data_IF_157534492904
#
_entry.id   IF_157534492904
#
_cell.length_a   1.000
_cell.length_b   1.000
_cell.length_c   1.000
_cell.angle_alpha   90.00
_cell.angle_beta   90.00
_cell.angle_gamma   90.00
#
_symmetry.space_group_name_H-M   'P 1'
#
loop_
_entity.id
_entity.type
_entity.pdbx_description
1 polymer ?
#
# COMPACT_ATOMS: atom_id res chain seq x y z
N UNK A 1 25.05 44.59 -27.87
CA UNK A 1 26.10 43.53 -26.97
C UNK A 1 24.86 43.59 -25.34
N UNK A 2 24.21 42.92 -25.41
CA UNK A 2 24.36 41.88 -24.31
C UNK A 2 24.49 42.22 -22.60
N UNK A 3 23.77 42.22 -21.62
CA UNK A 3 22.93 41.54 -20.96
C UNK A 3 23.86 41.47 -19.81
N UNK A 4 23.16 41.33 -18.38
CA UNK A 4 21.77 41.35 -17.68
C UNK A 4 21.81 41.86 -16.37
N UNK A 5 20.78 42.34 -15.94
CA UNK A 5 20.42 42.66 -14.39
C UNK A 5 20.56 41.51 -13.95
N UNK A 6 20.88 41.42 -12.60
CA UNK A 6 20.40 39.83 -11.73
C UNK A 6 19.86 40.12 -10.63
N UNK A 7 18.97 40.89 -9.83
CA UNK A 7 18.43 41.52 -8.78
C UNK A 7 17.84 40.04 -8.20
N UNK A 8 18.33 39.44 -6.51
CA UNK A 8 17.81 38.40 -6.39
C UNK A 8 16.83 38.97 -4.89
N UNK A 9 15.58 38.91 -4.93
CA UNK A 9 14.25 39.29 -4.22
C UNK A 9 13.69 37.48 -3.70
N UNK A 10 14.08 37.43 -2.51
CA UNK A 10 12.48 36.69 -1.86
C UNK A 10 12.10 35.21 -2.29
N UNK A 11 12.51 34.37 -1.36
CA UNK A 11 11.71 33.23 -1.41
C UNK A 11 10.18 32.91 -0.74
N UNK A 12 9.85 33.13 -2.15
CA UNK A 12 8.41 33.08 -2.25
C UNK A 12 7.78 31.22 -2.06
N UNK A 13 7.00 31.23 -0.88
CA UNK A 13 6.68 29.87 -0.56
C UNK A 13 5.89 29.48 -1.74
N UNK A 14 6.08 28.27 -2.30
CA UNK A 14 5.14 27.72 -3.48
C UNK A 14 3.81 27.28 -2.87
N UNK A 15 2.72 26.99 -2.49
CA UNK A 15 1.21 26.43 -2.40
C UNK A 15 1.19 26.30 -3.82
N UNK A 16 1.02 24.79 -4.41
CA UNK A 16 0.97 24.17 -5.18
C UNK A 16 -0.19 22.79 -5.18
N UNK A 17 -1.54 23.66 -5.02
CA UNK A 17 -2.87 22.81 -4.95
C UNK A 17 -2.82 21.87 -6.08
N UNK A 18 -2.31 20.54 -5.51
CA UNK A 18 -2.45 19.43 -6.53
C UNK A 18 -3.65 19.07 -6.73
N UNK A 19 -4.57 19.81 -7.57
CA UNK A 19 -5.66 19.08 -8.59
C UNK A 19 -5.11 17.92 -9.02
N UNK A 20 -5.28 16.67 -8.51
CA UNK A 20 -5.23 15.21 -8.84
C UNK A 20 -5.85 15.65 -10.54
N UNK A 21 -5.00 14.90 -11.62
CA UNK A 21 -5.15 15.38 -12.99
C UNK A 21 -5.92 13.59 -13.08
N UNK A 22 -7.00 13.21 -12.76
CA UNK A 22 -7.59 11.69 -13.15
C UNK A 22 -7.58 11.43 -14.84
N UNK A 23 -6.21 10.88 -15.01
CA UNK A 23 -6.41 10.67 -16.33
C UNK A 23 -7.11 9.37 -16.57
N UNK A 24 -8.33 9.55 -17.29
CA UNK A 24 -9.29 8.36 -17.70
C UNK A 24 -8.58 7.57 -18.86
N UNK A 25 -8.55 6.21 -18.09
CA UNK A 25 -7.62 4.99 -18.93
C UNK A 25 -6.86 4.02 -17.61
N UNK A 26 -6.51 4.76 -16.95
CA UNK A 26 -5.70 3.96 -15.41
C UNK A 26 -6.81 2.90 -14.84
N UNK A 27 -6.59 1.33 -15.45
CA UNK A 27 -6.95 0.71 -14.70
C UNK A 27 -6.08 0.20 -13.12
N UNK A 28 -7.04 0.47 -11.91
CA UNK A 28 -6.56 0.28 -11.06
C UNK A 28 -5.42 -0.17 -11.11
N UNK A 29 -4.00 -0.60 -10.44
CA UNK A 29 -3.29 -1.76 -10.16
C UNK A 29 -3.94 -3.09 -9.83
N UNK A 30 -5.00 -3.08 -8.56
CA UNK A 30 -5.48 -4.06 -8.40
C UNK A 30 -6.09 -4.67 -9.87
N UNK A 31 -7.04 -3.87 -10.25
CA UNK A 31 -8.02 -4.83 -11.36
C UNK A 31 -6.70 -4.85 -12.84
N UNK A 32 -5.82 -4.24 -12.74
CA UNK A 32 -4.69 -4.89 -14.06
C UNK A 32 -4.41 -5.99 -12.98
N UNK A 33 -3.92 -6.24 -12.00
CA UNK A 33 -3.47 -7.48 -11.68
C UNK A 33 -4.69 -8.84 -11.63
N UNK A 34 -5.76 -8.58 -10.98
CA UNK A 34 -7.20 -9.08 -11.11
C UNK A 34 -7.09 -10.17 -12.62
N UNK A 35 -7.01 -8.56 -14.07
CA UNK A 35 -6.82 -9.64 -15.02
C UNK A 35 -5.62 -10.55 -16.05
N UNK A 36 -4.85 -10.37 -15.31
CA UNK A 36 -3.51 -11.31 -15.43
C UNK A 36 -3.25 -12.23 -14.57
N UNK A 37 -4.24 -12.65 -13.12
CA UNK A 37 -4.01 -13.46 -12.38
C UNK A 37 -4.59 -15.04 -12.60
N UNK A 38 -3.42 -15.93 -12.65
CA UNK A 38 -4.05 -17.38 -12.95
C UNK A 38 -5.19 -17.68 -12.05
N UNK A 39 -6.39 -18.69 -12.75
CA UNK A 39 -7.52 -18.92 -12.37
C UNK A 39 -7.17 -19.52 -10.68
N UNK A 40 -6.18 -20.23 -10.50
CA UNK A 40 -5.78 -20.65 -9.20
C UNK A 40 -5.52 -19.71 -7.74
N UNK A 41 -4.85 -19.09 -8.54
CA UNK A 41 -4.72 -17.63 -7.58
C UNK A 41 -6.54 -16.89 -7.27
N UNK A 42 -6.93 -16.10 -8.72
CA UNK A 42 -8.53 -16.05 -7.98
C UNK A 42 -8.97 -17.17 -7.04
N UNK A 43 -9.22 -18.03 -7.86
CA UNK A 43 -10.01 -19.31 -6.20
C UNK A 43 -9.44 -18.90 -4.98
N UNK A 44 -7.94 -18.46 -4.65
CA UNK A 44 -7.37 -18.17 -3.64
C UNK A 44 -7.82 -17.23 -2.89
N UNK A 45 -8.03 -15.81 -3.96
CA UNK A 45 -8.89 -14.61 -3.28
C UNK A 45 -9.95 -14.74 -3.13
N UNK A 46 -11.00 -15.65 -3.71
CA UNK A 46 -12.24 -15.81 -3.40
C UNK A 46 -12.66 -16.79 -1.98
N UNK A 47 -11.44 -17.43 -2.00
CA UNK A 47 -11.96 -17.95 -0.67
C UNK A 47 -10.84 -16.98 0.69
N UNK A 48 -10.47 -16.29 0.28
CA UNK A 48 -9.91 -15.32 1.11
C UNK A 48 -11.14 -14.46 1.45
N UNK A 49 -11.63 -14.23 0.40
CA UNK A 49 -12.81 -13.14 0.43
C UNK A 49 -14.35 -13.21 0.69
N UNK A 50 -14.41 -14.62 0.71
CA UNK A 50 -15.47 -15.04 1.37
C UNK A 50 -16.10 -14.70 3.07
N UNK A 51 -17.28 -14.40 2.93
CA UNK A 51 -17.72 -13.77 4.00
C UNK A 51 -17.91 -14.77 5.55
N UNK A 52 -16.72 -13.81 6.67
CA UNK A 52 -16.40 -14.34 7.55
C UNK A 52 -14.96 -15.31 7.38
N UNK A 53 -14.33 -15.29 7.07
CA UNK A 53 -12.58 -15.32 6.37
C UNK A 53 -11.73 -14.64 7.44
N UNK A 54 -11.41 -15.01 8.47
CA UNK A 54 -10.45 -14.21 9.22
C UNK A 54 -8.98 -13.87 8.32
N UNK A 55 -9.02 -14.06 7.14
CA UNK A 55 -7.53 -14.34 6.34
C UNK A 55 -7.25 -13.15 5.57
N UNK A 56 -6.47 -12.59 5.04
CA UNK A 56 -6.27 -12.06 4.30
C UNK A 56 -4.96 -12.22 3.60
N UNK A 57 -4.86 -11.54 2.62
CA UNK A 57 -3.75 -11.65 1.81
C UNK A 57 -2.86 -10.56 1.30
N UNK A 58 -1.77 -10.58 1.20
CA UNK A 58 -0.91 -9.56 0.73
C UNK A 58 -0.33 -10.27 -0.85
N UNK A 59 -0.36 -9.26 -2.03
CA UNK A 59 0.20 -9.86 -3.15
C UNK A 59 1.14 -8.49 -3.68
N UNK A 60 2.53 -8.60 -3.75
CA UNK A 60 3.63 -7.56 -4.05
C UNK A 60 3.65 -7.67 -5.93
N UNK A 61 3.00 -6.57 -6.18
CA UNK A 61 2.61 -6.15 -7.79
C UNK A 61 4.06 -5.35 -7.92
N UNK A 62 4.88 -4.71 -7.06
CA UNK A 62 5.74 -4.08 -7.58
C UNK A 62 7.02 -3.83 -7.11
N UNK A 63 8.19 -4.21 -7.47
CA UNK A 63 9.07 -4.21 -6.64
C UNK A 63 9.94 -5.95 -6.69
N UNK A 64 11.31 -5.93 -6.10
CA UNK A 64 12.28 -6.94 -6.18
C UNK A 64 11.52 -8.24 -6.05
N UNK A 65 10.35 -8.26 -4.97
CA UNK A 65 9.34 -9.59 -4.69
C UNK A 65 8.41 -9.72 -5.74
N UNK A 66 7.96 -9.02 -6.33
CA UNK A 66 6.62 -9.22 -7.88
C UNK A 66 6.40 -10.43 -7.82
N UNK A 67 5.24 -10.70 -7.45
CA UNK A 67 4.62 -11.88 -7.72
C UNK A 67 4.20 -12.82 -6.65
N UNK A 68 5.54 -12.56 -5.18
CA UNK A 68 4.51 -12.87 -4.13
C UNK A 68 3.83 -12.63 -3.04
N UNK A 69 3.41 -13.72 -2.47
CA UNK A 69 2.00 -13.52 -2.29
C UNK A 69 2.13 -13.97 -0.16
N UNK A 70 1.32 -13.36 0.26
CA UNK A 70 1.61 -13.34 1.80
C UNK A 70 0.19 -13.71 2.28
N UNK A 71 -0.19 -15.14 3.11
CA UNK A 71 -1.24 -14.67 3.71
C UNK A 71 -1.30 -14.26 5.28
N UNK A 72 -2.33 -13.85 5.24
CA UNK A 72 -2.60 -12.96 6.99
C UNK A 72 -3.62 -13.88 7.57
N UNK A 73 -3.21 -14.73 8.39
CA UNK A 73 -3.99 -15.51 8.84
C UNK A 73 -3.60 -15.44 10.59
N UNK A 74 -3.32 -14.68 11.06
CA UNK A 74 -3.08 -14.37 12.18
C UNK A 74 -3.58 -12.29 12.68
N UNK A 75 -3.65 -12.63 13.59
CA UNK A 75 -4.26 -11.14 14.51
C UNK A 75 -3.01 -10.05 14.85
N UNK A 76 -1.97 -10.23 14.51
CA UNK A 76 -1.13 -9.74 14.71
C UNK A 76 0.15 -10.31 13.36
N UNK A 77 0.24 -9.25 12.40
CA UNK A 77 1.51 -9.94 11.52
C UNK A 77 2.58 -8.57 11.53
N UNK A 78 3.79 -8.87 11.26
CA UNK A 78 5.11 -8.26 11.36
C UNK A 78 5.28 -7.82 10.01
N UNK A 79 5.31 -6.37 9.40
CA UNK A 79 5.88 -6.25 8.16
C UNK A 79 7.77 -5.43 8.49
N UNK A 80 8.67 -6.50 7.88
CA UNK A 80 9.98 -5.61 7.94
C UNK A 80 11.67 -6.09 7.17
N UNK A 81 12.50 -5.95 7.47
CA UNK A 81 13.47 -6.19 7.30
C UNK A 81 14.37 -7.26 8.03
N UNK A 82 13.29 -7.42 9.04
CA UNK A 82 13.73 -8.38 9.98
C UNK A 82 13.61 -10.12 9.78
N UNK A 83 14.78 -11.16 9.48
CA UNK A 83 14.04 -12.29 9.43
C UNK A 83 13.22 -12.96 10.19
N UNK A 84 13.24 -12.48 10.99
CA UNK A 84 11.45 -12.42 12.44
C UNK A 84 10.19 -11.99 11.72
N UNK A 85 10.32 -11.27 10.97
CA UNK A 85 8.99 -10.74 10.59
C UNK A 85 8.30 -11.45 9.13
N UNK A 86 7.10 -11.58 9.89
CA UNK A 86 6.14 -12.59 8.60
C UNK A 86 5.85 -12.17 7.36
N UNK A 87 6.18 -11.08 7.26
CA UNK A 87 6.34 -10.22 5.83
C UNK A 87 7.47 -9.90 5.96
N UNK A 88 8.33 -11.08 5.63
CA UNK A 88 9.98 -10.51 5.30
C UNK A 88 10.39 -9.61 4.00
N UNK A 89 10.65 -8.53 3.97
CA UNK A 89 11.58 -7.64 2.80
C UNK A 89 13.01 -7.11 2.82
N UNK A 90 13.87 -7.89 2.31
CA UNK A 90 15.50 -7.88 2.32
C UNK A 90 14.91 -6.14 1.28
N UNK A 91 15.07 -5.42 2.06
CA UNK A 91 15.97 -3.91 1.21
C UNK A 91 15.89 -3.48 2.62
N UNK A 92 17.23 -2.57 2.07
CA UNK A 92 17.75 -1.26 2.93
C UNK A 92 16.60 -0.30 3.02
N UNK A 93 16.03 -0.13 2.41
CA UNK A 93 14.80 0.87 2.65
C UNK A 93 13.52 0.45 3.02
N UNK A 94 13.38 -0.30 3.79
CA UNK A 94 12.86 -1.54 4.86
C UNK A 94 12.96 -1.52 6.58
N UNK A 95 12.56 -0.89 7.13
CA UNK A 95 13.41 -0.97 8.50
C UNK A 95 12.94 -2.00 8.73
N UNK A 96 13.57 -2.76 9.97
CA UNK A 96 13.68 -4.04 10.57
C UNK A 96 12.11 -4.91 11.39
N UNK A 97 11.89 -3.33 11.46
CA UNK A 97 10.08 -3.51 11.74
C UNK A 97 9.73 -2.27 11.52
N UNK A 98 8.89 -2.48 10.49
CA UNK A 98 8.56 -1.56 9.96
C UNK A 98 7.19 -0.96 9.82
N UNK A 99 6.55 -2.00 9.77
CA UNK A 99 4.55 -1.63 9.73
C UNK A 99 4.17 -2.95 10.67
N UNK A 100 2.84 -3.10 10.98
CA UNK A 100 1.98 -4.62 11.46
C UNK A 100 0.87 -4.47 10.54
N UNK A 101 0.36 -5.45 10.17
CA UNK A 101 -0.98 -5.61 9.93
C UNK A 101 -1.82 -6.26 11.46
N UNK A 102 -2.15 -5.53 12.13
CA UNK A 102 -3.60 -6.08 12.69
C UNK A 102 -5.08 -6.19 12.66
N UNK A 103 -5.50 -7.26 13.30
CA UNK A 103 -6.72 -7.48 12.56
C UNK A 103 -7.58 -6.82 13.78
N UNK A 104 -8.43 -6.21 13.41
CA UNK A 104 -9.45 -5.58 14.65
C UNK A 104 -11.10 -6.26 14.32
N UNK A 105 -11.25 -7.38 14.71
CA UNK A 105 -12.14 -7.89 14.44
C UNK A 105 -12.45 -8.88 13.25
N UNK A 106 -13.38 -8.24 12.46
CA UNK A 106 -13.46 -8.69 10.96
C UNK A 106 -12.62 -7.72 9.88
N UNK A 107 -11.97 -6.53 10.37
CA UNK A 107 -11.16 -6.01 9.38
C UNK A 107 -9.39 -5.97 9.74
N UNK A 108 -8.86 -5.49 8.83
CA UNK A 108 -7.40 -5.68 9.10
C UNK A 108 -6.89 -3.83 8.81
N UNK A 109 -5.75 -3.57 9.76
CA UNK A 109 -5.59 -1.82 10.09
C UNK A 109 -3.65 -2.44 9.98
N UNK A 110 -3.45 -1.53 9.15
CA UNK A 110 -1.80 -1.40 9.45
C UNK A 110 -1.46 -0.33 10.13
N UNK A 111 -0.78 -0.54 10.60
CA UNK A 111 -0.03 0.53 11.76
C UNK A 111 1.52 0.32 11.58
N UNK A 112 1.78 2.06 10.78
CA UNK A 112 3.40 2.10 11.11
C UNK A 112 4.34 1.91 12.40
N UNK A 113 5.45 1.23 12.28
CA UNK A 113 6.00 1.05 13.35
C UNK A 113 7.13 2.02 13.56
N UNK A 114 6.96 3.75 13.56
CA UNK A 114 7.91 4.57 13.56
C UNK A 114 9.06 4.11 12.28
N UNK A 115 8.79 3.61 11.10
CA UNK A 115 9.82 3.50 10.21
C UNK A 115 10.53 4.27 9.67
N UNK A 116 11.89 4.67 8.80
CA UNK A 116 12.38 5.46 9.03
C UNK A 116 11.87 6.11 7.80
N UNK A 117 11.32 5.23 6.57
CA UNK A 117 10.98 5.76 4.99
C UNK A 117 9.77 6.19 5.22
N UNK A 118 8.58 5.99 6.28
CA UNK A 118 7.22 5.70 6.08
C UNK A 118 6.44 4.89 5.29
N UNK A 119 5.45 4.41 6.10
CA UNK A 119 3.89 3.23 5.75
C UNK A 119 3.42 4.25 4.22
N UNK A 120 2.76 3.75 3.51
CA UNK A 120 1.92 4.70 2.43
C UNK A 120 1.20 3.20 2.51
N UNK A 121 -0.50 4.13 2.28
CA UNK A 121 -1.27 3.31 1.72
C UNK A 121 -2.14 4.10 0.79
N UNK A 122 -2.26 3.30 -1.01
CA UNK A 122 -3.01 4.47 -2.01
C UNK A 122 -1.86 6.17 -2.39
N UNK A 123 -0.69 5.83 -2.24
CA UNK A 123 0.74 6.79 -1.83
C UNK A 123 -0.05 8.14 -1.34
N UNK A 124 -0.34 7.67 -0.11
CA UNK A 124 -0.71 8.96 1.22
C UNK A 124 0.03 7.58 2.35
N UNK A 125 0.95 8.72 3.14
CA UNK A 125 1.58 8.57 4.09
C UNK A 125 0.40 8.57 5.67
N UNK A 126 1.20 7.16 6.28
CA UNK A 126 0.04 6.77 7.42
C UNK A 126 0.82 6.55 8.57
N UNK A 127 0.00 6.63 9.62
CA UNK A 127 0.57 6.06 10.97
C UNK A 127 -0.05 5.03 11.38
N UNK A 128 -1.41 5.10 10.98
CA UNK A 128 -2.40 4.37 11.25
C UNK A 128 -3.94 3.86 10.34
N UNK A 129 -3.98 3.10 9.50
CA UNK A 129 -5.02 3.26 8.50
C UNK A 129 -5.70 1.72 8.48
N UNK A 130 -7.19 1.79 8.58
CA UNK A 130 -8.14 0.38 7.98
C UNK A 130 -7.93 -0.26 6.42
N UNK A 131 -7.26 -1.12 6.19
CA UNK A 131 -7.06 -2.14 4.94
C UNK A 131 -8.49 -2.52 4.27
N UNK A 132 -8.81 -1.51 2.98
CA UNK A 132 -9.76 -1.85 2.29
C UNK A 132 -9.55 -2.82 1.21
N UNK A 133 -10.55 -3.65 0.74
CA UNK A 133 -10.09 -4.75 -0.19
C UNK A 133 -9.44 -3.93 -2.01
N UNK A 134 -8.27 -4.06 -2.28
CA UNK A 134 -7.68 -3.57 -3.48
C UNK A 134 -6.88 -2.38 -3.15
N UNK A 135 -6.59 -2.26 -2.32
CA UNK A 135 -5.38 -1.19 -1.58
C UNK A 135 -4.39 -1.15 -1.93
N UNK A 136 -3.51 -0.32 -2.00
CA UNK A 136 -1.79 -0.53 -2.23
C UNK A 136 -1.26 0.21 -1.07
N UNK A 137 -0.32 -0.94 -0.46
CA UNK A 137 0.27 -0.76 0.18
C UNK A 137 1.77 -0.50 -0.13
N UNK A 138 2.63 0.97 0.48
CA UNK A 138 3.88 0.80 -0.02
C UNK A 138 4.71 0.74 1.03
N UNK A 139 5.46 -0.15 1.32
CA UNK A 139 6.68 -0.02 2.28
C UNK A 139 8.04 -0.28 1.60
N UNK A 140 8.74 0.92 2.00
CA UNK A 140 10.10 1.44 0.91
C UNK A 140 9.71 1.00 -0.63
N UNK A 141 10.43 0.74 -1.33
CA UNK A 141 10.08 -0.07 -2.98
C UNK A 141 9.44 -1.27 -2.77
N UNK A 142 8.64 -1.75 -2.64
CA UNK A 142 7.58 -2.49 -2.50
C UNK A 142 6.16 -2.19 -2.48
N UNK A 143 5.58 -2.30 -3.35
CA UNK A 143 4.36 -2.17 -3.48
C UNK A 143 3.28 -3.37 -3.75
N UNK A 144 2.33 -3.72 -2.45
CA UNK A 144 1.78 -5.08 -1.91
C UNK A 144 0.13 -4.25 -2.35
N UNK A 145 -0.98 -5.56 -2.91
CA UNK A 145 -1.87 -5.42 -2.98
C UNK A 145 -2.59 -5.91 -1.63
N UNK A 146 -3.95 -5.57 -0.92
CA UNK A 146 -4.19 -6.21 -0.22
C UNK A 146 -5.69 -6.61 -0.54
N UNK A 147 -6.08 -7.78 -0.15
CA UNK A 147 -7.44 -8.54 -0.52
C UNK A 147 -7.92 -9.12 0.98
N UNK A 148 -8.84 -9.00 1.07
CA UNK A 148 -9.64 -9.32 2.50
C UNK A 148 -10.80 -9.03 2.35
N UNK A 149 -11.62 -9.79 3.74
CA UNK A 149 -13.12 -9.23 3.49
C UNK A 149 -13.62 -7.89 4.27
N UNK A 150 -12.53 -6.92 4.12
CA UNK A 150 -13.60 -5.73 4.12
C UNK A 150 -14.27 -4.78 2.99
N UNK A 151 -14.70 -4.18 2.85
CA UNK A 151 -15.71 -3.55 2.23
C UNK A 151 -14.71 -3.10 1.03
N UNK A 152 -14.96 -2.82 -0.09
CA UNK A 152 -14.62 -1.90 -1.03
C UNK A 152 -14.72 -1.15 -0.65
N UNK A 153 -13.97 -0.07 -0.51
CA UNK A 153 -13.84 1.34 -0.82
C UNK A 153 -14.93 1.89 -1.72
N UNK A 154 -16.37 2.02 -1.05
CA UNK A 154 -16.98 3.40 -2.20
C UNK A 154 -16.27 4.46 -2.35
N UNK A 155 -15.71 4.64 -3.75
CA UNK A 155 -15.05 5.61 -4.22
C UNK A 155 -15.62 6.76 -4.19
N UNK A 156 -16.15 7.79 -3.13
CA UNK A 156 -16.88 9.48 -2.64
C UNK A 156 -17.46 9.26 -1.42
N UNK A 157 -16.81 9.37 0.07
CA UNK A 157 -17.16 10.10 0.29
C UNK A 157 -16.45 11.50 0.98
N UNK A 158 -16.51 12.48 0.38
CA UNK A 158 -15.83 13.80 0.99
C UNK A 158 -16.77 14.42 1.96
N UNK A 159 -16.23 14.27 3.25
CA UNK A 159 -16.51 15.41 3.74
C UNK A 159 -16.44 16.20 4.31
#
# INVERSE_FOLDING_TARGET
MAAAENERELTSTLNLGLRSIETPGEISPAQHFLQKVEPSIRAIIDEVCATGSRKAMLVIHRGPAQGSRFLLDSDDTSIGRSPESDVFFDDVTVSRKHARIQRQNDDFAIVDSQSLNGTYVNSVSITQQVLHMGDELQIGKFHALFFGNSHIKSLGEKK
#
